data_IF_547826117331
#
_entry.id   IF_547826117331
#
_cell.length_a   1.000
_cell.length_b   1.000
_cell.length_c   1.000
_cell.angle_alpha   90.00
_cell.angle_beta   90.00
_cell.angle_gamma   90.00
#
_symmetry.space_group_name_H-M   'P 1'
#
loop_
_entity.id
_entity.type
_entity.pdbx_description
1 polymer ?
#
# COMPACT_ATOMS: atom_id res chain seq x y z
N UNK A 1 3.71 -5.73 4.11
CA UNK A 1 4.79 -6.38 4.84
C UNK A 1 4.93 -7.67 3.99
N UNK A 2 4.57 -8.51 3.91
CA UNK A 2 3.85 -9.67 2.92
C UNK A 2 4.36 -8.74 1.19
N UNK A 3 3.07 -9.07 0.51
CA UNK A 3 3.05 -8.67 -0.73
C UNK A 3 2.78 -6.97 -1.15
N UNK A 4 3.15 -6.20 -0.04
CA UNK A 4 3.69 -4.39 -0.12
C UNK A 4 4.64 -4.35 -0.56
N UNK A 5 5.31 -2.94 -1.41
CA UNK A 5 6.14 -2.75 -1.10
C UNK A 5 6.23 -1.42 -1.87
N UNK A 6 7.53 -0.42 -1.94
CA UNK A 6 7.47 0.68 -2.87
C UNK A 6 7.15 0.50 -4.52
N UNK A 7 6.83 1.81 -5.33
CA UNK A 7 6.99 1.62 -6.85
C UNK A 7 8.59 1.87 -7.21
N UNK A 8 8.98 1.34 -7.48
CA UNK A 8 10.94 1.63 -7.53
C UNK A 8 10.19 2.64 -9.26
N UNK A 9 9.42 2.72 -10.29
CA UNK A 9 9.28 2.93 -11.71
C UNK A 9 8.50 4.21 -11.32
N UNK A 10 7.51 4.39 -10.60
CA UNK A 10 6.52 5.33 -10.67
C UNK A 10 6.05 6.44 -9.15
N UNK A 11 7.34 6.62 -8.52
CA UNK A 11 7.53 7.31 -7.57
C UNK A 11 6.49 7.39 -6.57
N UNK A 12 6.30 8.28 -5.41
CA UNK A 12 5.86 7.95 -4.21
C UNK A 12 4.66 7.74 -3.80
N UNK A 13 3.96 6.73 -4.67
CA UNK A 13 2.55 5.63 -4.31
C UNK A 13 3.50 4.28 -3.75
N UNK A 14 2.33 3.12 -3.30
CA UNK A 14 2.68 2.18 -3.02
C UNK A 14 2.09 0.86 -4.02
N UNK A 15 3.10 -0.22 -3.91
CA UNK A 15 1.96 -1.08 -4.22
C UNK A 15 1.76 -2.85 -3.85
N UNK A 16 1.08 -3.31 -4.54
CA UNK A 16 0.85 -4.44 -3.45
C UNK A 16 0.76 -5.55 -5.12
N UNK A 17 1.41 -6.72 -4.69
CA UNK A 17 1.11 -8.18 -5.87
C UNK A 17 -0.43 -8.45 -5.66
N UNK A 18 -0.65 -8.16 -6.35
CA UNK A 18 -2.60 -8.92 -6.97
C UNK A 18 -2.19 -10.31 -7.92
N UNK A 19 -1.48 -10.85 -8.17
CA UNK A 19 -1.13 -11.81 -9.70
C UNK A 19 -2.19 -12.92 -9.43
N UNK A 20 -2.11 -13.37 -7.78
CA UNK A 20 -2.86 -14.77 -7.87
C UNK A 20 -4.52 -14.52 -7.54
N UNK A 21 -4.84 -13.20 -7.76
CA UNK A 21 -6.28 -13.11 -8.04
C UNK A 21 -7.22 -12.95 -8.82
N UNK A 22 -8.21 -12.78 -8.79
CA UNK A 22 -9.08 -12.95 -10.28
C UNK A 22 -9.05 -11.62 -10.53
N UNK A 23 -9.85 -11.14 -11.82
CA UNK A 23 -10.25 -9.72 -12.39
C UNK A 23 -11.11 -9.55 -11.22
N UNK A 24 -12.12 -9.99 -11.17
CA UNK A 24 -13.27 -9.92 -10.37
C UNK A 24 -12.54 -9.44 -8.96
N UNK A 25 -11.82 -10.22 -8.22
CA UNK A 25 -11.53 -10.21 -6.78
C UNK A 25 -10.71 -8.69 -6.95
N UNK A 26 -9.74 -8.24 -7.95
CA UNK A 26 -8.74 -7.29 -7.94
C UNK A 26 -10.06 -6.28 -7.86
N UNK A 27 -10.75 -6.15 -9.06
CA UNK A 27 -11.64 -4.86 -8.49
C UNK A 27 -12.93 -4.57 -7.63
N UNK A 28 -13.05 -5.69 -6.91
CA UNK A 28 -13.63 -5.87 -5.68
C UNK A 28 -12.84 -5.34 -4.47
N UNK A 29 -11.40 -5.80 -4.38
CA UNK A 29 -10.52 -4.95 -3.69
C UNK A 29 -10.40 -3.63 -3.59
N UNK A 30 -10.21 -3.64 -5.07
CA UNK A 30 -9.56 -1.58 -5.60
C UNK A 30 -11.20 -0.73 -4.76
N UNK A 31 -12.45 -1.42 -5.39
CA UNK A 31 -13.73 -0.66 -4.63
C UNK A 31 -13.61 -0.43 -3.17
N UNK A 32 -13.19 -1.08 -2.19
CA UNK A 32 -13.58 -1.52 -0.47
C UNK A 32 -12.18 -1.07 -0.04
N UNK A 33 -11.14 -0.46 -0.93
CA UNK A 33 -9.69 0.57 -0.28
C UNK A 33 -10.19 1.91 -0.74
N UNK A 34 -11.26 2.12 -1.86
CA UNK A 34 -11.48 3.41 -2.42
C UNK A 34 -12.68 3.95 -1.23
N UNK A 35 -13.72 3.12 -0.83
CA UNK A 35 -14.74 3.36 -0.41
C UNK A 35 -14.74 3.33 1.38
N UNK A 36 -13.90 2.43 1.64
CA UNK A 36 -14.08 1.82 3.32
C UNK A 36 -12.34 3.39 3.65
N UNK A 37 -11.62 3.34 2.83
CA UNK A 37 -10.42 4.25 3.32
C UNK A 37 -9.77 5.22 2.29
N UNK A 38 -10.78 5.56 1.63
CA UNK A 38 -10.24 7.10 0.72
C UNK A 38 -9.09 6.76 0.07
N UNK A 39 -8.64 5.14 -0.49
CA UNK A 39 -7.64 5.18 -1.32
C UNK A 39 -7.65 5.41 -3.00
N UNK A 40 -7.07 5.59 -3.37
CA UNK A 40 -6.94 5.54 -4.90
C UNK A 40 -6.54 4.76 -5.77
N UNK A 41 -6.80 4.14 -6.32
CA UNK A 41 -5.94 3.25 -6.86
C UNK A 41 -5.76 2.74 -8.18
N UNK A 42 -4.98 2.12 -8.66
CA UNK A 42 -4.88 1.69 -10.48
C UNK A 42 -4.10 0.49 -10.52
N UNK A 43 -4.53 -0.21 -11.48
CA UNK A 43 -4.15 -2.29 -11.93
C UNK A 43 -3.31 -1.55 -12.93
N UNK A 44 -1.71 -2.17 -12.29
CA UNK A 44 -0.38 -1.56 -13.14
C UNK A 44 -0.10 -3.10 -13.41
N UNK A 45 0.49 -3.14 -15.21
CA UNK A 45 0.70 -4.30 -16.38
C UNK A 45 -0.65 -4.98 -16.56
N UNK A 46 -0.53 -5.42 -17.64
CA UNK A 46 -1.92 -5.68 -19.18
C UNK A 46 -1.83 -7.43 -18.67
N UNK A 47 -0.99 -8.09 -18.39
CA UNK A 47 -0.57 -9.66 -18.54
C UNK A 47 -1.03 -10.41 -16.94
N UNK A 48 -2.00 -11.33 -17.29
CA UNK A 48 -2.84 -11.62 -16.17
C UNK A 48 -1.62 -11.91 -15.12
N UNK A 49 -0.28 -12.48 -14.99
CA UNK A 49 0.56 -13.18 -14.01
C UNK A 49 1.49 -12.41 -13.17
N UNK A 50 1.54 -10.76 -13.29
CA UNK A 50 1.97 -10.10 -12.96
C UNK A 50 1.38 -8.62 -12.38
N UNK A 51 -0.31 -8.72 -12.33
CA UNK A 51 -0.56 -7.85 -11.95
C UNK A 51 -0.76 -6.93 -10.48
N UNK A 52 -0.27 -5.80 -10.53
CA UNK A 52 0.17 -4.86 -9.33
C UNK A 52 -0.93 -4.01 -9.18
N UNK A 53 -1.38 -3.75 -7.84
CA UNK A 53 -2.82 -2.86 -7.55
C UNK A 53 -1.82 -1.59 -7.18
N UNK A 54 -1.42 -0.76 -7.68
CA UNK A 54 -1.12 0.36 -7.11
C UNK A 54 -1.71 1.39 -6.75
N UNK A 55 -1.82 2.20 -5.38
CA UNK A 55 -1.81 2.71 -4.67
C UNK A 55 -1.78 4.41 -5.04
N UNK A 56 -1.53 5.23 -5.52
CA UNK A 56 -1.98 6.26 -5.97
C UNK A 56 -0.96 7.17 -5.11
N UNK A 57 -0.01 7.91 -5.74
CA UNK A 57 0.91 8.65 -4.74
C UNK A 57 -0.33 9.82 -3.62
N UNK A 58 -1.24 10.37 -4.73
CA UNK A 58 -2.10 11.18 -3.64
C UNK A 58 -2.91 10.52 -2.60
N UNK A 59 -2.68 9.24 -2.69
CA UNK A 59 -3.53 8.78 -1.21
C UNK A 59 -2.00 7.76 -0.79
N UNK A 60 -0.92 7.98 -1.08
CA UNK A 60 0.17 7.24 -0.41
C UNK A 60 0.10 7.39 1.31
N UNK A 61 0.41 8.23 1.39
CA UNK A 61 0.29 9.21 2.73
C UNK A 61 -0.70 8.83 3.89
N UNK A 62 -1.86 8.54 3.52
CA UNK A 62 -3.13 8.25 4.19
C UNK A 62 -3.12 6.62 4.07
N UNK A 63 -2.57 5.96 3.20
CA UNK A 63 -2.45 4.48 3.69
C UNK A 63 -1.37 4.16 4.93
N UNK A 64 0.13 4.79 3.97
CA UNK A 64 1.13 5.02 5.52
C UNK A 64 0.45 4.85 6.54
N UNK A 65 -0.04 5.86 7.08
CA UNK A 65 -0.89 6.43 8.14
C UNK A 65 -1.56 5.79 8.87
N UNK A 66 -2.51 4.86 7.76
CA UNK A 66 -3.48 3.76 8.47
C UNK A 66 -2.60 2.59 9.18
N UNK A 67 -1.74 2.44 8.22
CA UNK A 67 -1.13 0.72 8.44
C UNK A 67 0.13 0.94 9.62
N UNK A 68 0.58 2.15 9.35
CA UNK A 68 2.20 2.28 10.22
C UNK A 68 1.98 1.55 11.61
N UNK A 69 0.62 2.08 12.82
CA UNK A 69 0.78 1.35 13.57
C UNK A 69 1.00 0.02 13.87
N UNK A 70 0.76 -0.54 13.14
CA UNK A 70 1.21 -2.54 12.45
C UNK A 70 2.13 -3.02 12.48
N UNK A 71 2.76 -2.14 11.49
CA UNK A 71 3.97 -2.25 11.04
C UNK A 71 5.23 -2.61 11.51
N UNK A 72 6.02 -3.60 12.02
CA UNK A 72 6.91 -3.88 13.04
C UNK A 72 8.16 -2.98 12.16
N UNK A 73 9.36 -3.00 13.08
CA UNK A 73 10.24 -1.72 12.69
C UNK A 73 11.43 -2.27 11.30
N UNK A 74 11.36 -3.82 11.43
CA UNK A 74 12.24 -4.14 10.55
C UNK A 74 11.84 -4.18 9.16
N UNK A 75 10.12 -4.30 9.00
CA UNK A 75 9.34 -3.98 7.39
C UNK A 75 9.60 -2.47 7.58
N UNK A 76 9.79 -1.27 8.16
CA UNK A 76 9.48 0.34 8.16
C UNK A 76 10.12 0.34 6.31
N UNK A 77 10.92 -0.25 6.27
CA UNK A 77 12.00 0.16 4.70
C UNK A 77 10.89 -0.03 3.64
N UNK A 78 9.87 -0.89 4.09
CA UNK A 78 8.76 -0.77 2.75
C UNK A 78 8.05 0.62 2.54
N UNK A 79 7.99 1.32 3.43
CA UNK A 79 6.71 2.27 3.29
C UNK A 79 7.84 3.19 2.72
N UNK A 80 7.23 3.99 1.65
CA UNK A 80 7.26 5.69 0.73
C UNK A 80 7.41 6.86 1.30
N UNK A 81 7.04 7.03 2.90
CA UNK A 81 6.70 8.18 3.65
C UNK A 81 7.16 8.09 4.94
N UNK A 82 8.05 8.85 4.93
CA UNK A 82 8.26 9.18 6.06
C UNK A 82 7.37 9.05 7.42
N UNK A 83 7.76 9.23 8.71
CA UNK A 83 6.74 9.17 9.69
C UNK A 83 6.46 10.93 9.94
N UNK A 84 5.19 11.37 9.71
CA UNK A 84 4.76 12.75 10.39
C UNK A 84 5.62 13.56 11.38
N UNK A 85 5.72 14.71 10.81
CA UNK A 85 6.81 15.64 12.07
C UNK A 85 5.97 15.43 13.07
N UNK A 86 6.64 15.08 14.30
CA UNK A 86 6.01 15.34 15.83
C UNK A 86 5.16 13.92 16.40
N UNK A 87 5.50 12.66 15.32
CA UNK A 87 4.99 11.82 15.88
C UNK A 87 5.70 10.75 16.36
N UNK A 88 5.71 10.78 17.74
CA UNK A 88 7.15 9.77 18.29
C UNK A 88 6.47 8.26 18.35
N UNK A 89 6.98 7.72 17.34
CA UNK A 89 6.23 6.14 17.26
C UNK A 89 6.82 5.31 18.69
N UNK A 90 6.17 5.39 19.44
CA UNK A 90 5.98 4.33 20.58
C UNK A 90 5.76 2.97 19.83
N UNK A 91 6.74 2.12 20.11
CA UNK A 91 6.31 0.32 19.64
C UNK A 91 5.41 0.13 21.14
N UNK A 92 4.86 -1.11 20.62
CA UNK A 92 3.98 -1.25 21.68
C UNK A 92 4.89 -2.68 22.22
N UNK A 93 5.14 -2.03 23.51
CA UNK A 93 5.59 -2.98 24.68
C UNK A 93 5.03 -4.20 24.93
N UNK A 94 5.52 -5.34 24.75
CA UNK A 94 5.46 -6.52 24.78
C UNK A 94 5.36 -6.75 26.55
#
# INVERSE_FOLDING_TARGET
>A
MDDGGRNSQYGAGMVFDVSSFSKNDRATLAQVLNNRFDLATSFHNRAEKNVKLYIRASSAQRFCDLIRPFVIPEMLYKLTKPLPAGSDFVPPTT
#
